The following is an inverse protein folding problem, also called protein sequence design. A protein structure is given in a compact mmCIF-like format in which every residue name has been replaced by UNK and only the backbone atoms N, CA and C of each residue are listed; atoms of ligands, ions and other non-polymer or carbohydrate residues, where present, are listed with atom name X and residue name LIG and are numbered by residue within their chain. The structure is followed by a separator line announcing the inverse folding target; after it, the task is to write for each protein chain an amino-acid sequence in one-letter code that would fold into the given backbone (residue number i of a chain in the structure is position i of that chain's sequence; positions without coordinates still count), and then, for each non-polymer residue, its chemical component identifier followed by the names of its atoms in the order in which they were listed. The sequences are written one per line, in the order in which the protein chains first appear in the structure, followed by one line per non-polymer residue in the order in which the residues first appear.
data_IF_025012812265
#
_entry.id   IF_025012812265
#
_cell.length_a   1.000
_cell.length_b   1.000
_cell.length_c   1.000
_cell.angle_alpha   90.00
_cell.angle_beta   90.00
_cell.angle_gamma   90.00
#
_symmetry.space_group_name_H-M   'P 1'
#
loop_
_entity.id
_entity.type
_entity.pdbx_description
1 polymer ?
#
# COMPACT_ATOMS: atom_id res chain seq x y z
N UNK A 1 9.44 11.26 -49.70
CA UNK A 1 9.34 12.02 -48.46
C UNK A 1 8.92 11.27 -46.52
N UNK A 2 8.40 10.13 -46.58
CA UNK A 2 8.93 9.25 -45.61
C UNK A 2 10.03 8.91 -44.96
N UNK A 3 10.62 8.69 -46.08
CA UNK A 3 11.99 7.74 -46.07
C UNK A 3 13.21 9.03 -45.57
N UNK A 4 13.01 10.32 -46.15
CA UNK A 4 14.01 11.47 -45.80
C UNK A 4 13.70 12.11 -44.43
N UNK A 5 12.50 11.83 -43.56
CA UNK A 5 12.34 11.94 -42.02
C UNK A 5 12.92 10.68 -41.15
N UNK A 6 12.66 9.57 -41.68
CA UNK A 6 13.61 8.27 -41.35
C UNK A 6 14.65 8.53 -40.80
N UNK A 7 15.51 8.90 -42.36
CA UNK A 7 17.23 8.87 -41.93
C UNK A 7 17.46 9.57 -41.42
N UNK A 8 16.77 11.35 -40.97
CA UNK A 8 17.16 12.57 -40.43
C UNK A 8 17.20 12.18 -39.20
N UNK A 9 16.07 11.17 -38.70
CA UNK A 9 16.14 10.61 -37.08
C UNK A 9 17.27 10.12 -36.64
N UNK A 10 17.08 8.78 -37.78
CA UNK A 10 18.22 8.29 -37.45
C UNK A 10 19.62 8.66 -37.14
N UNK A 11 20.27 9.68 -38.31
CA UNK A 11 21.61 10.85 -37.88
C UNK A 11 21.75 11.58 -36.64
N UNK A 12 20.07 11.88 -36.30
CA UNK A 12 20.26 12.87 -35.03
C UNK A 12 20.12 11.97 -34.14
N UNK A 13 19.61 10.52 -34.25
CA UNK A 13 20.14 9.42 -32.63
C UNK A 13 21.63 8.93 -32.51
N UNK A 14 22.19 8.74 -33.90
CA UNK A 14 23.56 8.54 -33.78
C UNK A 14 24.54 8.98 -32.98
N UNK A 15 24.55 11.00 -33.17
CA UNK A 15 25.29 11.59 -32.37
C UNK A 15 25.48 12.09 -31.04
N UNK A 16 24.21 11.65 -30.53
CA UNK A 16 24.00 11.17 -29.38
C UNK A 16 25.07 10.86 -27.81
N UNK A 17 25.73 11.21 -27.51
CA UNK A 17 26.63 10.67 -26.41
C UNK A 17 25.82 9.69 -26.11
N UNK A 18 26.50 8.66 -25.11
CA UNK A 18 25.95 7.13 -24.56
C UNK A 18 25.38 8.12 -23.60
N UNK A 19 23.55 8.29 -23.29
CA UNK A 19 23.57 8.74 -22.02
C UNK A 19 23.59 7.71 -20.91
N UNK A 20 24.91 8.50 -20.27
CA UNK A 20 25.18 8.31 -18.74
C UNK A 20 24.04 8.58 -18.09
N UNK A 21 23.09 7.63 -17.67
CA UNK A 21 21.72 7.71 -17.25
C UNK A 21 22.38 7.93 -15.39
N UNK A 22 22.66 8.78 -15.10
CA UNK A 22 22.80 8.95 -13.59
C UNK A 22 21.39 8.78 -13.24
N UNK A 23 20.76 8.15 -12.48
CA UNK A 23 19.41 7.91 -11.67
C UNK A 23 19.22 9.47 -11.31
N UNK A 24 18.44 10.34 -11.76
CA UNK A 24 18.05 11.59 -11.40
C UNK A 24 17.70 11.34 -10.16
N UNK A 25 18.00 11.60 -8.74
CA UNK A 25 17.63 11.73 -7.45
C UNK A 25 15.97 11.91 -7.67
N UNK A 26 14.96 11.60 -6.81
CA UNK A 26 13.94 12.39 -6.98
C UNK A 26 14.39 13.25 -5.85
N UNK A 27 13.64 14.90 -6.16
CA UNK A 27 13.74 16.06 -5.16
C UNK A 27 12.76 15.99 -4.43
N UNK A 28 13.35 16.44 -2.76
CA UNK A 28 12.25 16.89 -1.73
C UNK A 28 11.68 17.83 -2.15
N UNK A 29 9.92 17.27 -1.80
CA UNK A 29 8.78 17.44 -1.65
C UNK A 29 8.75 19.27 -1.42
N UNK A 30 9.30 19.91 -1.00
CA UNK A 30 8.91 21.29 -0.29
C UNK A 30 9.83 22.22 -1.34
N UNK A 31 11.13 21.93 -1.97
CA UNK A 31 11.22 22.34 -2.64
C UNK A 31 10.44 23.07 -4.20
N UNK A 32 9.32 21.51 -4.86
CA UNK A 32 8.58 21.59 -5.67
C UNK A 32 7.50 22.44 -5.57
N UNK A 33 6.66 22.25 -4.43
CA UNK A 33 5.54 22.74 -4.03
C UNK A 33 5.89 23.93 -3.55
N UNK A 34 6.40 24.83 -2.89
CA UNK A 34 6.61 25.92 -2.57
C UNK A 34 6.35 27.08 -4.06
N UNK A 35 7.02 26.69 -4.42
CA UNK A 35 7.01 26.82 -6.17
C UNK A 35 5.34 27.06 -7.40
N UNK A 36 3.86 26.44 -6.63
CA UNK A 36 2.99 26.07 -6.89
C UNK A 36 2.14 26.45 -6.32
N UNK A 37 2.14 26.24 -4.99
CA UNK A 37 1.33 26.56 -3.86
C UNK A 37 0.77 28.16 -4.06
N UNK A 38 1.71 28.91 -5.17
CA UNK A 38 1.39 30.40 -4.96
C UNK A 38 -0.06 30.88 -5.70
N UNK A 39 -1.04 29.88 -5.80
CA UNK A 39 -2.43 29.99 -6.41
C UNK A 39 -3.48 29.66 -5.31
N UNK A 40 -3.43 29.03 -3.77
CA UNK A 40 -4.10 29.32 -2.91
C UNK A 40 -4.67 27.78 -2.87
N UNK A 41 -5.57 27.11 -3.37
CA UNK A 41 -5.89 26.00 -3.70
C UNK A 41 -4.95 24.62 -3.71
N UNK A 42 -5.21 23.64 -2.87
CA UNK A 42 -3.79 22.81 -2.66
C UNK A 42 -4.04 21.25 -3.27
N UNK A 43 -5.49 21.64 -3.82
CA UNK A 43 -6.58 20.30 -4.56
C UNK A 43 -6.00 20.01 -6.12
N UNK A 44 -5.54 21.02 -6.89
CA UNK A 44 -5.11 20.90 -8.23
C UNK A 44 -3.86 20.74 -8.09
N UNK A 45 -2.47 21.24 -7.06
CA UNK A 45 -1.51 21.02 -6.67
C UNK A 45 -1.17 19.32 -6.36
N UNK A 46 -2.31 18.73 -5.47
CA UNK A 46 -2.03 17.19 -5.28
C UNK A 46 -2.43 16.27 -7.04
N UNK A 47 -3.39 16.98 -7.54
CA UNK A 47 -3.40 15.81 -8.54
C UNK A 47 -2.16 16.50 -9.71
N UNK A 48 -1.93 17.28 -9.71
CA UNK A 48 -0.47 17.47 -10.12
C UNK A 48 0.71 16.98 -10.05
N UNK A 49 1.20 16.98 -8.51
CA UNK A 49 2.00 16.16 -8.15
C UNK A 49 1.92 14.70 -8.36
N UNK A 50 0.70 13.80 -8.32
CA UNK A 50 0.70 13.24 -8.58
C UNK A 50 0.97 12.58 -10.07
N UNK A 51 0.27 13.24 -11.00
CA UNK A 51 1.04 13.22 -12.22
C UNK A 51 2.07 13.37 -12.63
N UNK A 52 2.80 14.18 -12.10
CA UNK A 52 4.40 14.47 -12.03
C UNK A 52 4.90 13.18 -11.22
N UNK A 53 5.02 12.79 -10.35
CA UNK A 53 5.72 11.39 -9.40
C UNK A 53 5.42 10.67 -10.82
N UNK A 54 4.38 10.17 -11.35
CA UNK A 54 3.82 9.13 -12.06
C UNK A 54 5.15 9.14 -13.41
N UNK A 55 5.21 10.86 -14.00
CA UNK A 55 5.62 10.93 -15.14
C UNK A 55 7.38 10.57 -15.00
N UNK A 56 7.79 10.83 -13.89
CA UNK A 56 9.28 11.09 -13.58
C UNK A 56 9.65 9.38 -13.10
N UNK A 57 8.46 8.32 -12.86
CA UNK A 57 8.56 6.77 -12.73
C UNK A 57 8.84 5.99 -13.89
N UNK A 58 8.37 6.95 -15.43
CA UNK A 58 8.00 6.27 -16.45
C UNK A 58 8.64 7.01 -17.70
N UNK A 59 10.03 7.20 -17.42
CA UNK A 59 10.90 7.83 -17.68
C UNK A 59 11.42 7.34 -19.61
N UNK A 60 11.45 7.92 -20.60
CA UNK A 60 11.40 7.05 -22.02
C UNK A 60 12.66 6.78 -22.00
N UNK A 61 13.32 5.19 -22.45
CA UNK A 61 14.52 5.04 -22.60
C UNK A 61 15.27 4.87 -21.27
N UNK A 62 14.70 5.36 -19.80
CA UNK A 62 15.00 4.46 -19.06
C UNK A 62 14.10 4.16 -17.99
N UNK A 63 13.51 2.84 -17.84
CA UNK A 63 12.55 2.47 -16.91
C UNK A 63 13.65 2.66 -16.25
N UNK A 64 13.14 3.86 -15.22
CA UNK A 64 13.87 3.71 -13.72
C UNK A 64 13.05 2.26 -12.71
N UNK A 65 13.90 1.05 -12.83
CA UNK A 65 13.00 0.30 -12.06
C UNK A 65 12.72 0.98 -10.55
N UNK A 66 11.59 0.50 -10.07
CA UNK A 66 10.96 0.96 -8.60
C UNK A 66 12.22 0.74 -7.66
N UNK A 67 12.99 -0.41 -7.85
CA UNK A 67 14.11 -0.84 -6.86
C UNK A 67 14.84 0.78 -6.96
N UNK A 68 15.34 1.16 -7.43
CA UNK A 68 16.49 2.24 -7.68
C UNK A 68 16.13 3.84 -7.08
N UNK A 69 14.47 3.73 -6.62
CA UNK A 69 14.11 5.19 -6.11
C UNK A 69 14.24 5.08 -4.65
N UNK A 70 14.81 6.28 -4.26
CA UNK A 70 14.87 6.32 -2.37
C UNK A 70 13.40 6.31 -2.04
N UNK A 71 13.05 5.23 -1.03
CA UNK A 71 12.01 5.15 -0.52
C UNK A 71 11.28 6.05 0.45
N UNK A 72 12.23 6.24 1.08
CA UNK A 72 12.28 7.91 2.21
C UNK A 72 11.29 8.93 1.08
N UNK A 73 12.21 9.31 -0.12
CA UNK A 73 11.46 10.22 -0.82
C UNK A 73 10.32 10.20 -1.18
N UNK A 74 10.10 9.12 -1.47
CA UNK A 74 8.57 8.04 -2.18
C UNK A 74 7.74 8.56 -0.56
N UNK A 75 7.74 8.12 0.30
CA UNK A 75 7.13 8.00 1.46
C UNK A 75 6.84 9.86 1.64
N UNK A 76 7.73 10.63 1.68
CA UNK A 76 7.73 12.10 1.77
C UNK A 76 6.51 12.49 0.49
N UNK A 77 6.81 12.31 -0.42
CA UNK A 77 5.87 12.43 -1.87
C UNK A 77 4.54 12.22 -1.38
N UNK A 78 4.02 10.71 -1.13
CA UNK A 78 2.93 10.35 -1.14
C UNK A 78 2.25 11.08 0.39
N UNK A 79 2.90 11.43 1.49
CA UNK A 79 2.17 11.84 2.48
C UNK A 79 1.60 13.20 2.17
N UNK A 80 2.98 14.21 1.57
CA UNK A 80 2.86 15.32 0.66
C UNK A 80 1.40 15.41 0.29
N UNK A 81 1.59 14.65 -0.72
CA UNK A 81 0.15 14.51 -2.22
C UNK A 81 -0.78 13.98 -0.69
N UNK A 82 -1.06 13.46 0.48
CA UNK A 82 -2.20 13.16 1.38
C UNK A 82 -2.53 14.49 2.27
N UNK A 83 -1.44 14.92 2.12
CA UNK A 83 -1.31 16.45 3.19
C UNK A 83 -2.21 17.24 2.38
N UNK A 84 -2.13 17.25 1.34
CA UNK A 84 -2.84 18.60 0.27
C UNK A 84 -4.13 17.99 0.06
N UNK A 85 -4.37 16.54 -0.14
CA UNK A 85 -5.77 15.89 -0.61
C UNK A 85 -5.82 14.70 0.37
N UNK A 86 -6.22 15.31 1.62
CA UNK A 86 -6.57 14.01 2.83
C UNK A 86 -7.36 12.77 2.13
N UNK A 87 -8.46 12.88 1.45
CA UNK A 87 -9.36 12.50 1.03
C UNK A 87 -9.12 11.32 -0.20
N UNK A 88 -7.82 11.44 -0.65
CA UNK A 88 -7.21 10.83 -2.10
C UNK A 88 -7.20 9.36 -1.68
N UNK A 89 -7.10 8.59 -2.33
CA UNK A 89 -7.57 7.33 -2.33
C UNK A 89 -5.80 6.26 -3.03
N UNK A 90 -5.55 7.85 -3.80
CA UNK A 90 -4.44 7.05 -4.95
C UNK A 90 -3.04 6.97 -4.41
N UNK A 91 -2.05 7.93 -3.53
CA UNK A 91 -1.25 7.72 -2.86
C UNK A 91 -1.13 6.12 -1.91
N UNK A 92 -2.19 5.74 -1.67
CA UNK A 92 -2.30 3.90 -0.72
C UNK A 92 -2.31 2.76 -1.50
N UNK A 93 -2.95 3.53 -2.81
CA UNK A 93 -3.21 2.12 -3.83
C UNK A 93 -1.41 2.52 -4.57
N UNK A 94 -0.46 3.40 -4.51
CA UNK A 94 0.59 3.35 -5.09
C UNK A 94 1.33 2.47 -4.37
N UNK A 95 1.25 3.15 -2.41
CA UNK A 95 1.95 2.55 -1.64
C UNK A 95 1.73 0.80 -1.53
N UNK A 96 0.51 0.77 -1.96
CA UNK A 96 0.16 -0.85 -1.08
C UNK A 96 0.90 -2.04 -2.27
N UNK A 97 0.28 -1.32 -3.37
CA UNK A 97 0.73 -2.18 -4.74
C UNK A 97 1.43 -2.09 -5.90
N UNK A 98 2.05 -0.52 -5.76
CA UNK A 98 3.23 -0.59 -6.87
C UNK A 98 5.13 -0.23 -5.74
N UNK A 99 5.06 0.52 -5.15
CA UNK A 99 5.83 0.67 -4.27
C UNK A 99 5.71 -0.50 -3.15
N UNK A 100 5.16 -1.15 -2.64
CA UNK A 100 5.00 -1.91 -1.47
C UNK A 100 4.81 -3.43 -1.88
N UNK A 101 5.13 -3.76 -3.43
CA UNK A 101 4.96 -5.14 -4.02
C UNK A 101 6.53 -5.43 -4.59
N UNK A 102 7.46 -4.08 -4.43
CA UNK A 102 8.67 -4.17 -4.85
C UNK A 102 9.28 -5.33 -3.68
N UNK A 103 10.33 -6.46 -4.54
CA UNK A 103 11.27 -7.37 -3.76
C UNK A 103 12.12 -6.87 -3.41
N UNK A 104 11.94 -6.36 -2.29
CA UNK A 104 13.09 -5.81 -1.01
C UNK A 104 12.35 -5.82 -0.05
N UNK A 105 12.65 -6.08 1.35
CA UNK A 105 11.75 -6.10 2.38
C UNK A 105 11.41 -5.00 3.16
N UNK A 106 12.84 -4.40 2.62
CA UNK A 106 12.91 -2.66 4.01
C UNK A 106 11.53 -2.02 3.29
N UNK A 107 12.06 -1.87 1.55
CA UNK A 107 10.65 -1.19 1.18
C UNK A 107 9.22 -1.17 1.05
N UNK A 108 9.23 -2.83 1.23
CA UNK A 108 7.49 -3.18 1.33
C UNK A 108 7.17 -2.51 2.83
N UNK A 109 8.45 -2.88 4.03
CA UNK A 109 8.21 -2.73 5.61
C UNK A 109 7.96 -0.77 5.40
N UNK A 110 8.41 -0.04 4.59
CA UNK A 110 8.35 1.38 4.89
C UNK A 110 6.74 1.31 4.05
N UNK A 111 6.66 0.95 3.09
CA UNK A 111 4.79 1.22 2.21
C UNK A 111 4.09 0.79 2.89
N UNK A 112 4.30 -0.36 3.66
CA UNK A 112 3.21 -0.93 4.47
C UNK A 112 3.14 -0.24 6.23
N UNK A 113 4.40 0.31 6.73
CA UNK A 113 3.73 1.61 8.04
C UNK A 113 3.56 2.91 7.07
N UNK A 114 3.63 3.17 6.06
CA UNK A 114 2.89 4.36 5.66
C UNK A 114 1.86 4.21 5.45
N UNK A 115 0.87 3.23 4.99
CA UNK A 115 -0.60 2.68 4.83
C UNK A 115 -1.13 2.52 6.20
N UNK A 116 -0.47 2.02 7.62
CA UNK A 116 -0.89 2.13 8.94
C UNK A 116 -1.18 2.65 9.40
N UNK A 117 -0.14 3.65 9.27
CA UNK A 117 -0.63 5.09 9.80
C UNK A 117 -1.28 5.87 9.35
N UNK A 118 -1.93 6.34 7.79
CA UNK A 118 -2.92 6.84 6.89
C UNK A 118 -3.91 5.74 7.73
N UNK A 119 -3.91 4.89 7.96
CA UNK A 119 -5.03 3.80 8.32
C UNK A 119 -5.41 4.48 9.53
N UNK A 120 -5.20 4.71 10.30
CA UNK A 120 -4.98 5.10 11.69
C UNK A 120 -6.13 6.34 11.92
N UNK A 121 -5.72 7.53 10.68
CA UNK A 121 -6.00 8.53 10.54
C UNK A 121 -8.02 8.95 9.63
N UNK A 122 -8.48 7.50 8.95
CA UNK A 122 -9.46 7.58 8.24
C UNK A 122 -9.71 5.48 8.16
N UNK A 123 -9.92 4.87 9.35
CA UNK A 123 -9.88 3.70 9.27
C UNK A 123 -11.53 3.02 8.30
N UNK A 124 -12.21 3.64 8.07
CA UNK A 124 -13.39 3.50 7.57
C UNK A 124 -12.90 3.70 6.09
N UNK A 125 -12.76 4.54 5.74
CA UNK A 125 -12.14 4.27 3.92
C UNK A 125 -10.62 3.75 3.77
N UNK A 126 -10.01 3.46 4.47
CA UNK A 126 -8.76 3.02 4.47
C UNK A 126 -8.05 1.52 4.87
N UNK A 127 -8.96 1.09 5.09
CA UNK A 127 -8.99 -0.36 5.84
C UNK A 127 -8.59 -1.51 4.32
N UNK A 128 -9.23 -1.32 3.67
CA UNK A 128 -8.78 -2.03 2.27
C UNK A 128 -7.05 -1.88 1.99
N UNK A 129 -6.56 -0.65 2.10
CA UNK A 129 -5.24 -0.84 1.73
C UNK A 129 -4.16 -1.53 2.98
N UNK A 130 -4.51 -1.25 3.96
CA UNK A 130 -3.99 -1.83 5.13
C UNK A 130 -4.10 -3.86 5.43
N UNK A 131 -5.47 -3.80 4.78
CA UNK A 131 -5.97 -5.06 4.58
C UNK A 131 -4.72 -6.16 3.47
N UNK A 132 -4.79 -5.17 2.65
CA UNK A 132 -3.70 -5.81 1.52
C UNK A 132 -2.22 -5.26 1.33
N UNK A 133 -2.12 -4.37 2.64
CA UNK A 133 -0.77 -4.50 3.27
C UNK A 133 -0.31 -5.32 4.59
N UNK A 134 -1.13 -5.88 4.94
CA UNK A 134 -1.19 -7.13 5.81
C UNK A 134 -1.04 -8.29 5.04
N UNK A 135 -1.35 -8.17 3.82
CA UNK A 135 -1.26 -9.60 2.84
C UNK A 135 0.42 -9.79 2.31
N UNK A 136 0.84 -8.57 2.13
CA UNK A 136 2.19 -8.38 1.67
C UNK A 136 3.11 -8.76 3.31
N UNK A 137 3.06 -8.20 3.86
CA UNK A 137 3.28 -8.18 5.25
C UNK A 137 3.72 -9.65 5.77
N UNK A 138 2.30 -10.66 5.56
CA UNK A 138 2.11 -11.82 5.91
C UNK A 138 2.92 -13.23 4.71
N UNK A 139 2.57 -12.54 3.47
CA UNK A 139 3.44 -13.80 2.53
C UNK A 139 4.82 -13.44 1.88
N UNK A 140 5.22 -12.28 1.87
CA UNK A 140 6.04 -11.65 1.01
C UNK A 140 6.99 -11.27 2.27
N UNK A 141 6.90 -10.38 3.19
CA UNK A 141 8.10 -9.99 4.14
C UNK A 141 7.80 -10.96 5.10
N UNK A 142 7.08 -12.12 5.39
CA UNK A 142 6.83 -13.19 6.37
C UNK A 142 7.23 -12.91 7.80
N UNK A 143 6.90 -11.05 8.14
CA UNK A 143 6.92 -10.64 9.39
C UNK A 143 4.90 -11.23 9.73
N UNK A 144 4.90 -12.08 10.60
CA UNK A 144 3.71 -12.17 11.05
C UNK A 144 3.62 -11.73 12.95
N UNK A 145 4.81 -11.03 13.40
CA UNK A 145 3.91 -10.35 14.03
C UNK A 145 3.85 -8.54 13.51
N UNK A 146 4.29 -8.49 12.33
CA UNK A 146 4.06 -7.34 12.35
C UNK A 146 2.46 -7.00 11.01
N UNK A 147 2.46 -7.98 10.94
CA UNK A 147 1.14 -8.75 10.18
C UNK A 147 -0.33 -8.90 11.20
N UNK A 148 0.34 -9.25 12.00
CA UNK A 148 -0.64 -9.37 13.60
C UNK A 148 -1.26 -8.18 14.15
N UNK A 149 -0.08 -7.24 14.43
CA UNK A 149 -0.51 -6.01 14.55
C UNK A 149 -1.37 -4.81 13.47
N UNK A 150 -1.34 -5.24 12.37
CA UNK A 150 -2.44 -4.73 11.66
C UNK A 150 -3.42 -5.25 11.20
N UNK A 151 -3.64 -6.70 11.65
CA UNK A 151 -5.29 -7.74 11.77
C UNK A 151 -5.57 -7.13 13.16
N UNK A 152 -4.52 -6.86 14.35
CA UNK A 152 -5.65 -6.34 15.61
C UNK A 152 -6.49 -5.18 15.72
N UNK A 153 -5.78 -4.16 14.97
CA UNK A 153 -6.15 -2.46 14.82
C UNK A 153 -7.66 -2.66 13.29
N UNK A 154 -7.44 -3.74 12.49
CA UNK A 154 -8.52 -3.88 11.63
C UNK A 154 -9.61 -4.85 12.87
N UNK A 155 -9.53 -5.59 13.59
CA UNK A 155 -10.17 -6.41 14.88
C UNK A 155 -10.85 -5.23 15.72
N UNK A 156 -10.32 -4.21 16.33
CA UNK A 156 -10.15 -3.59 17.06
C UNK A 156 -10.84 -1.86 16.78
N UNK A 157 -10.87 -1.89 15.35
CA UNK A 157 -11.30 -0.52 14.97
C UNK A 157 -13.21 -0.68 14.76
N UNK A 158 -13.56 0.92 15.52
CA UNK A 158 -15.26 0.90 15.96
C UNK A 158 -15.69 0.15 15.02
N UNK A 159 -16.85 -0.63 15.79
CA UNK A 159 -18.14 -1.84 14.80
C UNK A 159 -18.63 -1.13 14.08
N UNK A 160 -18.64 0.70 14.31
CA UNK A 160 -20.02 1.39 13.51
C UNK A 160 -19.09 1.57 11.84
N UNK A 161 -17.73 1.22 12.01
CA UNK A 161 -16.78 1.63 10.70
C UNK A 161 -17.83 0.71 9.43
N UNK A 162 -17.14 0.35 8.59
CA UNK A 162 -17.37 -0.25 7.46
C UNK A 162 -16.61 -0.96 6.98
N UNK A 163 -16.06 -1.83 7.39
CA UNK A 163 -15.10 -2.62 7.85
C UNK A 163 -15.48 -4.21 7.89
N UNK A 164 -15.46 -5.16 6.71
CA UNK A 164 -16.08 -6.27 6.67
C UNK A 164 -15.66 -7.22 7.74
N UNK A 165 -16.59 -8.03 7.71
CA UNK A 165 -16.40 -9.11 8.48
C UNK A 165 -14.96 -10.25 8.40
N UNK A 166 -15.02 -10.19 7.08
CA UNK A 166 -13.55 -11.23 7.34
C UNK A 166 -12.21 -10.36 7.40
N UNK A 167 -12.01 -8.90 6.87
CA UNK A 167 -11.21 -8.07 7.75
C UNK A 167 -10.67 -8.06 9.12
N UNK A 168 -11.92 -7.86 9.76
CA UNK A 168 -12.09 -8.22 11.41
C UNK A 168 -11.45 -9.13 11.49
N UNK A 169 -11.41 -10.67 11.05
CA UNK A 169 -11.46 -11.87 11.41
C UNK A 169 -10.19 -12.15 10.41
N UNK A 170 -9.09 -11.44 10.56
CA UNK A 170 -7.87 -11.65 9.82
C UNK A 170 -6.66 -12.08 11.00
N UNK A 171 -7.23 -10.86 12.53
CA UNK A 171 -6.41 -11.82 13.69
C UNK A 171 -6.38 -13.40 13.72
N UNK A 172 -7.49 -13.62 13.75
CA UNK A 172 -8.12 -15.22 14.06
C UNK A 172 -7.30 -16.22 13.51
N UNK A 173 -7.01 -15.81 12.47
CA UNK A 173 -6.22 -16.87 11.36
C UNK A 173 -4.68 -16.68 11.27
N UNK A 174 -4.14 -15.07 11.60
CA UNK A 174 -2.70 -15.36 11.90
C UNK A 174 -2.24 -16.14 13.01
N UNK A 175 -3.20 -15.68 14.48
CA UNK A 175 -3.04 -16.45 15.40
C UNK A 175 -2.57 -17.75 15.21
N UNK A 176 -3.57 -18.90 14.52
CA UNK A 176 -3.64 -19.98 14.38
C UNK A 176 -2.15 -20.21 13.14
N UNK A 177 -1.56 -19.54 12.06
CA UNK A 177 -0.57 -19.36 11.85
C UNK A 177 0.93 -19.33 12.50
N UNK A 178 0.43 -18.40 13.68
CA UNK A 178 1.43 -18.69 14.49
C UNK A 178 1.64 -19.37 15.58
N UNK A 179 0.82 -20.10 15.62
CA UNK A 179 0.85 -21.41 16.78
C UNK A 179 -0.09 -20.93 17.67
N UNK A 180 -0.56 -20.06 17.98
CA UNK A 180 -1.15 -19.88 19.08
C UNK A 180 -2.81 -19.75 19.28
N UNK A 181 -2.71 -21.57 18.76
CA UNK A 181 -4.28 -22.05 18.29
C UNK A 181 -5.47 -21.83 19.99
N UNK A 182 -5.01 -21.84 21.00
CA UNK A 182 -5.68 -21.50 22.43
C UNK A 182 -6.35 -20.18 21.70
N UNK A 183 -5.64 -19.03 21.55
CA UNK A 183 -6.10 -17.62 21.66
C UNK A 183 -6.98 -18.08 20.06
N UNK A 184 -6.86 -18.44 19.38
CA UNK A 184 -7.91 -18.48 17.74
C UNK A 184 -8.86 -18.95 18.45
N UNK A 185 -9.25 -20.22 19.30
CA UNK A 185 -10.26 -21.18 19.63
C UNK A 185 -10.80 -19.92 20.94
N UNK A 186 -10.39 -19.19 21.40
CA UNK A 186 -11.19 -18.16 22.48
C UNK A 186 -11.85 -17.22 21.51
N UNK A 187 -11.32 -16.96 20.35
CA UNK A 187 -11.87 -15.74 19.88
C UNK A 187 -12.90 -16.17 18.58
N UNK A 188 -12.83 -16.93 18.16
CA UNK A 188 -13.66 -17.90 17.23
C UNK A 188 -14.94 -18.09 18.36
N UNK A 189 -14.98 -18.66 19.26
CA UNK A 189 -15.71 -19.19 20.34
C UNK A 189 -16.61 -17.76 20.60
N UNK A 190 -15.93 -16.59 20.92
CA UNK A 190 -16.58 -15.47 21.37
C UNK A 190 -17.41 -14.66 20.27
N UNK A 191 -16.69 -14.81 18.79
CA UNK A 191 -17.61 -14.57 17.74
C UNK A 191 -18.40 -15.34 17.45
N UNK A 192 -18.90 -16.66 17.54
CA UNK A 192 -19.98 -17.41 17.14
C UNK A 192 -20.89 -17.11 18.25
N UNK A 193 -20.57 -17.29 19.85
CA UNK A 193 -21.46 -16.36 20.96
C UNK A 193 -21.57 -14.80 20.67
N UNK A 194 -21.60 -14.10 20.05
CA UNK A 194 -21.49 -13.03 20.01
C UNK A 194 -22.91 -12.53 19.14
N UNK A 195 -23.05 -13.79 18.08
CA UNK A 195 -24.06 -13.43 17.02
C UNK A 195 -24.27 -12.48 15.77
N UNK A 196 -22.94 -12.23 15.63
CA UNK A 196 -22.24 -10.69 15.23
C UNK A 196 -22.52 -11.02 13.25
N UNK A 197 -22.16 -12.56 13.53
CA UNK A 197 -21.90 -13.96 11.99
C UNK A 197 -23.14 -13.90 11.63
N UNK A 198 -24.08 -12.99 10.94
CA UNK A 198 -25.55 -13.90 10.77
C UNK A 198 -25.50 -14.79 9.70
N UNK A 199 -24.39 -14.97 8.60
CA UNK A 199 -24.69 -15.72 7.23
C UNK A 199 -24.56 -17.01 7.83
N UNK A 200 -25.33 -17.99 7.35
CA UNK A 200 -25.27 -19.77 8.09
C UNK A 200 -24.19 -20.19 7.66
N UNK A 201 -23.66 -19.47 6.39
CA UNK A 201 -22.60 -20.68 5.57
C UNK A 201 -20.93 -19.80 6.63
N UNK A 202 -21.44 -18.62 6.91
CA UNK A 202 -19.92 -18.53 7.60
C UNK A 202 -20.10 -18.96 9.02
N UNK A 203 -20.95 -18.88 9.58
CA UNK A 203 -20.66 -19.55 10.60
C UNK A 203 -20.70 -21.43 10.94
N UNK A 204 -21.13 -21.97 9.83
CA UNK A 204 -20.60 -23.38 9.46
C UNK A 204 -19.16 -23.37 9.12
N UNK A 205 -18.62 -22.28 8.93
CA UNK A 205 -16.89 -22.67 8.25
C UNK A 205 -16.82 -22.26 9.74
N UNK A 206 -17.09 -20.88 10.20
CA UNK A 206 -16.52 -20.81 11.57
C UNK A 206 -16.10 -21.97 12.83
N UNK A 207 -17.51 -22.77 12.90
CA UNK A 207 -17.63 -23.78 13.42
C UNK A 207 -16.89 -25.23 12.90
N UNK A 208 -16.48 -25.17 11.97
CA UNK A 208 -15.96 -26.59 11.15
C UNK A 208 -14.38 -25.96 11.99
N UNK A 209 -14.14 -24.79 11.68
CA UNK A 209 -12.46 -24.48 12.24
C UNK A 209 -12.06 -24.15 13.67
N UNK A 210 -13.38 -24.23 14.32
CA UNK A 210 -13.41 -24.01 15.37
C UNK A 210 -12.60 -25.40 16.10
N UNK A 211 -13.69 -26.61 15.61
CA UNK A 211 -13.76 -27.93 16.17
C UNK A 211 -12.33 -28.32 15.39
N UNK A 212 -11.90 -28.22 14.37
CA UNK A 212 -10.63 -28.68 14.19
C UNK A 212 -9.51 -27.71 14.67
N UNK A 213 -9.27 -26.72 15.08
CA UNK A 213 -8.33 -25.80 16.52
C UNK A 213 -8.49 -26.74 17.72
N UNK A 214 -9.78 -26.86 18.20
CA UNK A 214 -9.26 -28.04 19.09
C UNK A 214 -9.35 -29.60 19.29
N UNK A 215 -8.47 -30.31 18.33
CA UNK A 215 -8.05 -31.27 18.02
C UNK A 215 -6.62 -31.00 17.77
N UNK A 216 -5.80 -30.02 17.92
CA UNK A 216 -4.49 -29.78 17.45
C UNK A 216 -4.02 -29.84 18.72
#
# INVERSE_FOLDING_TARGET
MLLLVLVLKLVSSAGRAPWTATAEQLPEPSAMLLNMVGGGDPLPVARVTTLWLQAFDSQPGLSLAYHQLDYQTVVAWLEQILRLDPRSQYPLLLASRIYGEVNDPDRQRLMAALVYRQYLDDPGRRWRWLAHSLTVVRHQLKDLPLALEYAQALTNADPALPIPSWARQMEIFLREDMGEHEAAVVMLGGLLESGVVQDPAEQRFLLQRLEALQTK
#
